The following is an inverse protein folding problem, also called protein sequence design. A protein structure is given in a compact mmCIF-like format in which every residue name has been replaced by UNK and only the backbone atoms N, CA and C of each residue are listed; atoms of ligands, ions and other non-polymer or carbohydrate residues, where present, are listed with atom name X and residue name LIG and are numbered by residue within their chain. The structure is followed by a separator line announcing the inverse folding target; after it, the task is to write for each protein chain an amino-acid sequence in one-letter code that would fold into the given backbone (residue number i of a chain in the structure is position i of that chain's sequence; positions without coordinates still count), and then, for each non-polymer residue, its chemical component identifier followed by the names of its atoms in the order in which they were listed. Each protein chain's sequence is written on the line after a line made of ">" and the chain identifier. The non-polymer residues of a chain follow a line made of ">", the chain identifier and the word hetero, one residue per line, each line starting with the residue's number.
data_IF_199458288846
#
_entry.id   IF_199458288846
#
_cell.length_a   1.000
_cell.length_b   1.000
_cell.length_c   1.000
_cell.angle_alpha   90.00
_cell.angle_beta   90.00
_cell.angle_gamma   90.00
#
_symmetry.space_group_name_H-M   'P 1'
#
loop_
_entity.id
_entity.type
_entity.pdbx_description
1 polymer ?
#
# COMPACT_ATOMS: atom_id res chain seq x y z
N UNK A 1 1.78 19.69 -15.42
CA UNK A 1 3.13 20.09 -14.72
C UNK A 1 2.88 20.87 -13.49
N UNK A 2 3.08 20.02 -12.00
CA UNK A 2 2.89 20.28 -11.10
C UNK A 2 3.86 21.13 -10.33
N UNK A 3 3.83 22.46 -10.10
CA UNK A 3 4.76 23.38 -9.90
C UNK A 3 5.91 22.40 -8.72
N UNK A 4 7.29 22.04 -8.54
CA UNK A 4 7.54 21.91 -7.83
C UNK A 4 7.67 22.92 -6.53
N UNK A 5 7.92 23.85 -6.71
CA UNK A 5 8.33 24.69 -5.57
C UNK A 5 6.64 24.66 -4.72
N UNK A 6 5.78 24.33 -5.21
CA UNK A 6 4.19 24.42 -4.47
C UNK A 6 4.23 22.91 -3.37
N UNK A 7 4.68 22.08 -4.34
CA UNK A 7 4.34 20.31 -4.15
C UNK A 7 4.87 19.92 -2.58
N UNK A 8 6.12 20.46 -2.03
CA UNK A 8 6.05 19.72 -0.58
C UNK A 8 5.51 20.84 0.49
N UNK A 9 4.39 22.02 0.10
CA UNK A 9 3.59 23.01 0.61
C UNK A 9 2.39 22.09 0.91
N UNK A 10 1.84 21.79 -0.37
CA UNK A 10 0.50 21.53 -0.67
C UNK A 10 0.18 19.42 -0.88
N UNK A 11 0.91 18.76 -0.90
CA UNK A 11 1.01 17.54 -0.68
C UNK A 11 0.78 16.98 1.04
N UNK A 12 1.34 18.21 1.53
CA UNK A 12 0.96 17.94 3.26
C UNK A 12 -0.42 18.28 3.50
N UNK A 13 -0.71 19.66 3.11
CA UNK A 13 -2.01 20.25 3.57
C UNK A 13 -3.02 19.04 2.85
N UNK A 14 -2.95 18.11 1.27
CA UNK A 14 -3.73 17.41 0.62
C UNK A 14 -3.84 16.14 1.99
N UNK A 15 -2.88 15.88 2.50
CA UNK A 15 -3.15 14.60 3.56
C UNK A 15 -3.69 14.84 4.12
N UNK A 16 -3.94 15.93 5.28
CA UNK A 16 -4.53 16.43 6.37
C UNK A 16 -5.69 16.35 6.15
N UNK A 17 -6.41 16.91 4.83
CA UNK A 17 -7.93 17.07 4.69
C UNK A 17 -8.68 15.52 4.34
N UNK A 18 -7.39 14.83 3.51
CA UNK A 18 -8.22 14.05 2.59
C UNK A 18 -8.38 12.50 3.60
N UNK A 19 -7.61 12.29 4.96
CA UNK A 19 -7.54 11.58 5.41
C UNK A 19 -8.90 11.63 6.44
N UNK A 20 -9.39 12.46 7.07
CA UNK A 20 -10.49 13.02 8.17
C UNK A 20 -11.31 13.00 6.89
N UNK A 21 -11.77 12.96 5.68
CA UNK A 21 -13.01 12.87 4.58
C UNK A 21 -13.07 11.81 4.20
N UNK A 22 -11.82 10.98 4.04
CA UNK A 22 -11.68 9.36 4.33
C UNK A 22 -12.45 8.99 5.38
N UNK A 23 -12.31 8.98 6.32
CA UNK A 23 -12.64 8.33 7.64
C UNK A 23 -14.51 8.72 7.92
N UNK A 24 -14.57 9.72 7.65
CA UNK A 24 -16.31 10.48 7.86
C UNK A 24 -16.87 9.42 6.74
N UNK A 25 -16.30 9.40 5.42
CA UNK A 25 -17.14 9.12 4.12
C UNK A 25 -17.33 7.02 4.76
N UNK A 26 -15.94 6.45 4.89
CA UNK A 26 -15.84 5.61 5.05
C UNK A 26 -16.84 4.89 6.13
N UNK A 27 -16.66 5.68 7.39
CA UNK A 27 -17.50 5.41 8.70
C UNK A 27 -18.85 5.33 8.51
N UNK A 28 -19.54 6.45 7.78
CA UNK A 28 -20.45 6.57 7.30
C UNK A 28 -21.01 5.34 6.53
N UNK A 29 -20.31 5.02 5.75
CA UNK A 29 -20.97 3.86 5.01
C UNK A 29 -21.04 2.28 5.62
N UNK A 30 -19.99 2.29 6.89
CA UNK A 30 -19.81 1.20 7.59
C UNK A 30 -21.10 0.88 7.94
N UNK A 31 -21.59 2.57 9.07
CA UNK A 31 -23.05 2.49 9.59
C UNK A 31 -24.11 2.71 8.86
N UNK A 32 -23.76 2.89 7.35
CA UNK A 32 -25.34 2.38 7.20
C UNK A 32 -25.29 1.07 6.68
N UNK A 33 -24.05 0.36 5.85
CA UNK A 33 -24.23 -1.07 5.86
C UNK A 33 -24.55 -1.75 7.19
N UNK A 34 -24.31 -1.76 8.21
CA UNK A 34 -24.67 -2.45 9.43
C UNK A 34 -25.91 -2.00 9.68
N UNK A 35 -26.74 -0.96 9.61
CA UNK A 35 -28.11 -0.95 9.42
C UNK A 35 -29.10 -1.31 8.71
N UNK A 36 -28.82 -1.88 7.34
CA UNK A 36 -29.93 -2.57 6.49
C UNK A 36 -29.98 -4.02 6.77
N UNK A 37 -28.78 -4.61 7.01
CA UNK A 37 -28.89 -6.22 7.14
C UNK A 37 -27.86 -6.43 8.36
N UNK A 38 -28.40 -7.79 8.95
CA UNK A 38 -27.91 -8.50 10.30
C UNK A 38 -26.22 -8.48 10.04
N UNK A 39 -25.98 -8.21 11.48
CA UNK A 39 -23.97 -8.29 10.93
C UNK A 39 -23.20 -9.24 10.41
N UNK A 40 -23.78 -10.59 10.72
CA UNK A 40 -23.55 -11.56 10.35
C UNK A 40 -23.39 -11.88 8.77
N UNK A 41 -24.49 -11.30 8.47
CA UNK A 41 -24.75 -11.24 6.56
C UNK A 41 -23.72 -10.07 5.86
N UNK A 42 -22.91 -9.17 6.79
CA UNK A 42 -22.23 -7.90 5.58
C UNK A 42 -21.15 -7.99 5.78
N UNK A 43 -20.45 -8.89 7.44
CA UNK A 43 -19.16 -8.89 7.80
C UNK A 43 -18.38 -9.62 6.69
N UNK A 44 -17.41 -9.06 6.68
CA UNK A 44 -16.51 -9.73 5.53
C UNK A 44 -16.65 -10.13 3.59
N UNK A 45 -17.98 -9.22 3.48
CA UNK A 45 -19.21 -9.22 2.41
C UNK A 45 -19.04 -8.12 1.46
N UNK A 46 -18.84 -7.83 -0.05
CA UNK A 46 -18.94 -6.63 -0.70
C UNK A 46 -20.10 -5.56 -0.51
N UNK A 47 -19.85 -4.63 -0.52
CA UNK A 47 -20.84 -3.41 -0.39
C UNK A 47 -22.25 -3.88 -1.08
N UNK A 48 -21.52 -4.01 -2.35
CA UNK A 48 -22.22 -4.33 -3.19
C UNK A 48 -23.84 -5.53 -3.07
N UNK A 49 -23.71 -6.36 -2.12
CA UNK A 49 -24.47 -6.94 -1.35
C UNK A 49 -26.05 -6.33 -0.68
N UNK A 50 -25.66 -5.15 0.30
CA UNK A 50 -26.02 -4.20 0.46
C UNK A 50 -26.75 -2.97 -0.06
N UNK A 51 -25.97 -3.10 -1.54
CA UNK A 51 -26.56 -1.86 -2.28
C UNK A 51 -28.13 -2.68 -3.30
N UNK A 52 -27.90 -4.11 -3.43
CA UNK A 52 -28.61 -5.05 -3.97
C UNK A 52 -29.70 -5.42 -3.28
N UNK A 53 -29.68 -4.81 -1.71
CA UNK A 53 -30.76 -5.03 -0.92
C UNK A 53 -31.90 -3.77 -0.95
N UNK A 54 -31.11 -2.65 -1.24
CA UNK A 54 -31.80 -1.21 -1.32
C UNK A 54 -32.30 -0.61 -2.52
N UNK A 55 -31.58 -0.90 -3.93
CA UNK A 55 -31.44 -0.69 -4.86
C UNK A 55 -32.61 -1.76 -5.43
N UNK A 56 -33.55 -0.58 -6.41
CA UNK A 56 -34.38 -1.63 -7.47
C UNK A 56 -33.00 -2.24 -8.82
N UNK A 57 -33.68 -3.08 -9.41
CA UNK A 57 -32.66 -3.61 -10.60
C UNK A 57 -31.87 -2.51 -11.43
N UNK A 58 -32.61 -1.81 -11.60
CA UNK A 58 -32.49 -0.41 -12.67
C UNK A 58 -31.34 0.15 -11.59
N UNK A 59 -31.26 0.75 -11.07
CA UNK A 59 -30.67 1.77 -9.78
C UNK A 59 -29.75 0.87 -9.78
N UNK A 60 -29.30 -0.70 -9.45
CA UNK A 60 -28.16 -1.49 -8.96
C UNK A 60 -27.58 -1.53 -10.09
N UNK A 61 -28.24 -1.63 -11.64
CA UNK A 61 -26.66 -1.77 -12.37
C UNK A 61 -26.45 -0.14 -12.84
N UNK A 62 -26.66 0.71 -12.88
CA UNK A 62 -26.69 2.28 -12.81
C UNK A 62 -25.35 1.84 -11.60
N UNK A 63 -25.75 1.93 -10.76
CA UNK A 63 -24.59 1.93 -9.56
C UNK A 63 -23.06 0.91 -9.70
N UNK A 64 -23.84 -0.64 -10.44
CA UNK A 64 -22.35 -1.06 -10.26
C UNK A 64 -21.89 -0.81 -11.48
N UNK A 65 -22.57 -0.32 -13.12
CA UNK A 65 -21.30 -0.18 -13.86
C UNK A 65 -20.84 1.60 -12.87
N UNK A 66 -21.29 2.49 -13.05
CA UNK A 66 -20.49 3.81 -12.72
C UNK A 66 -19.66 4.13 -11.27
N UNK A 67 -20.04 3.10 -10.32
CA UNK A 67 -19.29 3.03 -9.17
C UNK A 67 -18.30 2.10 -9.49
N UNK A 68 -18.16 0.45 -8.99
CA UNK A 68 -17.58 -0.50 -8.65
C UNK A 68 -17.26 -0.49 -9.94
N UNK A 69 -17.23 -0.91 -11.09
CA UNK A 69 -16.39 -1.09 -12.33
C UNK A 69 -15.79 -0.12 -12.89
N UNK A 70 -15.87 1.09 -13.19
CA UNK A 70 -15.02 2.22 -13.61
C UNK A 70 -14.17 2.43 -12.28
N UNK A 71 -14.33 2.74 -11.06
CA UNK A 71 -13.58 2.53 -9.89
C UNK A 71 -12.53 1.79 -10.12
N UNK A 72 -12.70 0.10 -10.15
CA UNK A 72 -11.83 -1.05 -9.85
C UNK A 72 -11.01 -1.03 -11.13
N UNK A 73 -11.79 -0.51 -12.56
CA UNK A 73 -10.78 -0.21 -14.08
C UNK A 73 -9.64 1.00 -13.64
N UNK A 74 -10.10 1.92 -13.10
CA UNK A 74 -9.77 3.17 -13.02
C UNK A 74 -8.07 2.92 -11.98
N UNK A 75 -8.82 2.21 -10.43
CA UNK A 75 -7.33 1.81 -9.55
C UNK A 75 -6.53 0.97 -10.53
N UNK A 76 -7.12 -0.29 -10.63
CA UNK A 76 -6.33 -1.13 -11.73
C UNK A 76 -4.84 -0.43 -12.46
N UNK A 77 -5.81 0.42 -13.22
CA UNK A 77 -4.54 1.02 -14.31
C UNK A 77 -3.34 1.94 -13.48
N UNK A 78 -3.99 2.92 -12.72
CA UNK A 78 -3.42 3.43 -11.43
C UNK A 78 -1.74 2.84 -10.81
N UNK A 79 -2.62 1.85 -10.43
CA UNK A 79 -1.66 0.66 -9.09
C UNK A 79 -0.86 -0.25 -10.45
N UNK A 80 -1.18 -0.70 -11.29
CA UNK A 80 0.06 -0.94 -12.13
C UNK A 80 1.37 -0.80 -12.79
N UNK A 81 0.47 0.53 -12.78
CA UNK A 81 1.79 1.74 -13.55
C UNK A 81 2.64 2.25 -12.30
N UNK A 82 1.96 2.71 -10.97
CA UNK A 82 2.69 3.18 -9.91
C UNK A 82 3.58 2.14 -9.28
N UNK A 83 3.41 0.99 -9.36
CA UNK A 83 4.14 -0.05 -8.51
C UNK A 83 5.17 -0.49 -9.37
N UNK A 84 5.12 -0.05 -10.35
CA UNK A 84 6.00 -0.54 -11.70
C UNK A 84 7.41 0.95 -10.94
N UNK A 85 7.24 1.54 -10.78
CA UNK A 85 7.92 2.83 -10.74
C UNK A 85 9.36 2.25 -9.58
N UNK A 86 8.85 2.09 -8.06
CA UNK A 86 10.11 1.70 -7.06
C UNK A 86 10.83 0.30 -7.69
N UNK A 87 9.77 -1.00 -8.56
CA UNK A 87 10.77 -2.14 -8.44
C UNK A 87 11.27 -1.37 -9.55
N UNK A 88 11.49 -0.78 -10.67
CA UNK A 88 11.72 -0.42 -11.86
C UNK A 88 13.68 0.60 -11.13
N UNK A 89 13.20 1.19 -10.48
CA UNK A 89 14.33 1.98 -9.29
C UNK A 89 15.16 1.09 -9.02
N UNK A 90 14.67 -0.11 -8.41
CA UNK A 90 15.26 -1.15 -7.42
C UNK A 90 16.60 -1.62 -8.34
N UNK A 91 15.59 -2.36 -9.75
CA UNK A 91 16.75 -2.38 -11.10
C UNK A 91 17.39 -1.51 -11.53
N UNK A 92 17.35 -0.34 -11.32
CA UNK A 92 18.53 0.77 -11.98
C UNK A 92 19.53 1.09 -10.73
N UNK A 93 19.23 0.53 -9.29
CA UNK A 93 20.03 0.92 -8.63
C UNK A 93 21.05 -0.33 -8.16
N UNK A 94 20.56 -1.46 -9.24
CA UNK A 94 21.39 -2.88 -8.87
C UNK A 94 21.12 -3.79 -8.41
N UNK A 95 19.82 -3.33 -7.18
CA UNK A 95 19.08 -4.37 -6.50
C UNK A 95 18.55 -5.94 -7.40
N UNK A 96 18.00 -5.40 -8.21
CA UNK A 96 17.44 -6.60 -9.67
C UNK A 96 18.14 -6.59 -10.80
N UNK A 97 18.19 -7.25 -11.44
CA UNK A 97 18.54 -7.04 -12.77
C UNK A 97 18.08 -6.19 -13.87
N UNK A 98 19.10 -5.62 -14.19
CA UNK A 98 18.75 -4.46 -15.32
C UNK A 98 17.83 -4.32 -15.98
N UNK A 99 18.11 -5.77 -17.07
CA UNK A 99 16.74 -5.99 -17.49
C UNK A 99 15.67 -5.83 -17.74
N UNK A 100 15.32 -5.74 -16.52
CA UNK A 100 13.66 -5.78 -15.90
C UNK A 100 12.85 -4.25 -16.30
N UNK A 101 13.84 -3.43 -15.69
CA UNK A 101 13.60 -2.03 -16.05
C UNK A 101 13.84 -1.72 -17.50
N UNK A 102 13.68 -2.45 -18.44
CA UNK A 102 13.85 -1.88 -19.88
C UNK A 102 11.87 -1.17 -19.92
N UNK A 103 12.55 -0.07 -20.81
CA UNK A 103 11.09 0.68 -21.67
C UNK A 103 10.97 0.18 -22.89
N UNK A 104 9.54 0.66 -23.50
CA UNK A 104 9.13 0.28 -24.19
C UNK A 104 9.31 1.51 -25.16
N UNK A 105 9.05 2.06 -26.73
CA UNK A 105 9.13 2.85 -27.04
C UNK A 105 8.34 4.29 -26.42
N UNK A 106 7.08 4.14 -25.61
CA UNK A 106 6.05 5.07 -25.06
C UNK A 106 6.82 4.98 -23.43
N UNK A 107 8.02 4.74 -22.93
CA UNK A 107 8.66 4.84 -21.44
C UNK A 107 7.92 4.10 -20.42
N UNK A 108 6.85 3.02 -20.88
CA UNK A 108 6.54 2.17 -19.89
C UNK A 108 7.04 0.87 -19.23
N UNK A 109 7.35 0.57 -18.73
CA UNK A 109 8.18 -0.60 -17.88
C UNK A 109 7.31 -2.44 -18.41
N UNK A 110 7.39 -2.23 -19.45
CA UNK A 110 6.22 -3.49 -20.16
C UNK A 110 6.53 -4.93 -19.20
N UNK A 111 7.90 -5.30 -18.94
CA UNK A 111 8.20 -6.37 -18.55
C UNK A 111 7.98 -6.25 -16.92
N UNK A 112 7.85 -5.31 -16.21
CA UNK A 112 7.62 -5.19 -14.53
C UNK A 112 5.69 -5.16 -14.91
N UNK A 113 5.19 -4.46 -16.00
CA UNK A 113 3.75 -4.42 -15.86
C UNK A 113 3.00 -5.52 -16.23
N UNK A 114 3.43 -6.37 -17.26
CA UNK A 114 3.47 -7.98 -17.50
C UNK A 114 3.21 -8.76 -16.20
N UNK A 115 4.82 -8.78 -15.46
CA UNK A 115 4.81 -9.44 -14.04
C UNK A 115 4.02 -9.15 -13.19
N UNK A 116 3.80 -8.06 -12.65
CA UNK A 116 2.46 -7.37 -11.93
C UNK A 116 1.07 -7.92 -12.30
N UNK A 117 0.66 -7.79 -13.48
CA UNK A 117 -0.40 -8.32 -14.02
C UNK A 117 -0.12 -9.70 -14.22
N UNK A 118 0.39 -10.48 -14.58
CA UNK A 118 0.26 -11.96 -13.89
C UNK A 118 0.52 -12.42 -12.65
N UNK A 119 1.02 -11.66 -11.51
CA UNK A 119 1.01 -12.01 -10.05
C UNK A 119 -0.24 -11.67 -10.12
N UNK A 120 -0.76 -10.70 -10.38
CA UNK A 120 -2.28 -9.96 -9.82
C UNK A 120 -3.57 -10.81 -10.43
N UNK A 121 -3.44 -11.92 -11.45
CA UNK A 121 -4.31 -12.52 -12.25
C UNK A 121 -4.29 -14.11 -10.66
N UNK A 122 -2.99 -14.71 -10.62
CA UNK A 122 -2.87 -15.91 -10.21
C UNK A 122 -3.71 -16.22 -8.67
N UNK A 123 -3.90 -15.35 -8.83
CA UNK A 123 -4.90 -15.53 -6.99
C UNK A 123 -6.26 -16.08 -7.55
N UNK A 124 -6.80 -15.40 -8.97
CA UNK A 124 -8.07 -15.58 -9.51
C UNK A 124 -8.31 -16.82 -10.20
N UNK A 125 -7.29 -16.96 -10.90
CA UNK A 125 -7.38 -18.20 -11.07
C UNK A 125 -6.96 -19.82 -10.12
N UNK A 126 -6.71 -19.28 -9.09
CA UNK A 126 -6.79 -20.19 -7.48
C UNK A 126 -7.60 -20.29 -6.53
N UNK A 127 -8.84 -19.26 -7.24
CA UNK A 127 -9.72 -19.51 -6.44
C UNK A 127 -9.98 -19.14 -5.07
N UNK A 128 -8.81 -17.98 -4.72
CA UNK A 128 -8.54 -17.12 -3.58
C UNK A 128 -9.53 -16.48 -3.26
N UNK A 129 -10.30 -16.64 -2.01
CA UNK A 129 -10.87 -15.77 -1.13
C UNK A 129 -10.82 -14.32 -1.29
N UNK A 130 -11.69 -12.70 -1.63
CA UNK A 130 -11.03 -11.65 -1.63
C UNK A 130 -10.49 -11.18 -0.11
N UNK A 131 -10.83 -12.15 0.69
CA UNK A 131 -10.23 -11.80 2.26
C UNK A 131 -9.17 -12.71 2.16
N UNK A 132 -8.88 -13.38 1.70
CA UNK A 132 -7.50 -14.10 1.89
C UNK A 132 -6.49 -13.58 1.37
N UNK A 133 -6.82 -12.89 0.19
CA UNK A 133 -6.05 -12.08 -0.52
C UNK A 133 -5.60 -10.71 0.33
N UNK A 134 -6.12 -10.27 0.86
CA UNK A 134 -6.54 -8.62 1.54
C UNK A 134 -5.54 -9.25 2.62
N UNK A 135 -5.95 -10.28 3.49
CA UNK A 135 -4.90 -10.91 4.72
C UNK A 135 -3.61 -10.61 4.58
N UNK A 136 -3.45 -11.60 3.85
CA UNK A 136 -2.12 -11.43 3.12
C UNK A 136 -1.36 -10.60 2.56
N UNK A 137 -1.98 -9.38 1.90
CA UNK A 137 -1.53 -8.02 1.80
C UNK A 137 -1.20 -7.44 2.84
N UNK A 138 -2.03 -7.41 3.66
CA UNK A 138 -2.23 -7.04 5.15
C UNK A 138 -0.89 -7.71 6.35
N UNK A 139 -0.69 -8.32 5.80
CA UNK A 139 0.50 -9.88 6.53
C UNK A 139 2.11 -9.15 6.09
N UNK A 140 1.88 -8.66 4.84
CA UNK A 140 3.30 -8.20 3.96
C UNK A 140 3.38 -7.43 4.01
N UNK A 141 2.54 -5.77 4.10
CA UNK A 141 2.76 -4.85 4.25
C UNK A 141 2.89 -4.36 5.65
N UNK A 142 2.35 -5.13 6.83
CA UNK A 142 2.50 -5.02 8.07
C UNK A 142 4.13 -5.32 8.74
N UNK A 143 4.60 -5.90 8.10
CA UNK A 143 6.25 -6.65 8.30
C UNK A 143 7.03 -5.52 7.50
N UNK A 144 7.11 -4.47 6.60
CA UNK A 144 7.05 -4.12 6.11
C UNK A 144 7.32 -2.65 6.25
N UNK A 145 5.83 -2.06 6.78
CA UNK A 145 6.08 -0.78 8.07
C UNK A 145 6.84 -1.24 9.08
N UNK A 146 6.95 -1.94 9.52
CA UNK A 146 7.58 -2.40 11.28
C UNK A 146 9.38 -1.95 10.38
N UNK A 147 9.74 -2.16 9.43
CA UNK A 147 10.83 -1.18 9.12
C UNK A 147 10.95 0.10 9.04
N UNK A 148 9.54 0.59 8.39
CA UNK A 148 9.26 1.90 8.12
C UNK A 148 10.13 2.63 9.29
N UNK A 149 8.78 2.07 10.31
CA UNK A 149 8.61 2.89 11.60
C UNK A 149 10.04 2.96 12.64
N UNK A 150 10.88 1.97 11.83
CA UNK A 150 11.91 1.61 12.86
C UNK A 150 12.63 2.97 11.96
N UNK A 151 12.81 3.15 10.79
CA UNK A 151 13.18 4.48 10.14
C UNK A 151 13.04 5.56 10.83
N UNK A 152 11.71 5.74 11.05
CA UNK A 152 11.36 7.31 11.23
C UNK A 152 12.02 7.07 12.72
N UNK A 153 11.89 5.81 13.61
CA UNK A 153 12.54 6.22 15.04
C UNK A 153 13.96 6.83 14.59
N UNK A 154 14.70 6.59 14.26
CA UNK A 154 15.95 7.24 13.74
C UNK A 154 16.11 8.53 12.82
N UNK A 155 15.09 8.95 12.12
CA UNK A 155 15.57 10.12 11.60
C UNK A 155 15.57 11.42 12.45
N UNK A 156 14.92 11.79 13.39
CA UNK A 156 15.44 12.85 13.88
C UNK A 156 16.67 13.15 14.29
N UNK A 157 17.18 11.54 14.60
CA UNK A 157 18.64 11.42 15.58
C UNK A 157 19.79 11.60 13.94
N UNK A 158 19.44 10.65 12.74
CA UNK A 158 20.54 10.71 12.05
C UNK A 158 20.65 12.05 11.02
N UNK A 159 19.55 12.75 10.70
CA UNK A 159 18.75 13.68 9.88
C UNK A 159 18.24 15.05 10.45
N UNK A 160 18.96 15.19 11.59
CA UNK A 160 17.82 16.31 12.27
C UNK A 160 18.33 17.48 11.97
N UNK A 161 19.06 17.90 10.76
CA UNK A 161 18.70 19.45 10.25
C UNK A 161 17.38 19.08 9.24
N UNK A 162 17.52 18.26 8.26
CA UNK A 162 16.02 17.99 7.21
C UNK A 162 14.85 17.71 8.29
N UNK A 163 14.64 17.17 9.39
CA UNK A 163 14.24 17.13 10.00
C UNK A 163 13.51 18.64 10.67
N UNK A 164 14.00 19.41 10.93
CA UNK A 164 14.05 20.30 11.61
C UNK A 164 13.64 21.73 10.40
N UNK A 165 13.71 21.57 9.25
CA UNK A 165 13.85 22.79 8.27
C UNK A 165 12.33 21.92 7.24
N UNK A 166 11.89 20.40 8.16
CA UNK A 166 10.43 19.85 7.34
C UNK A 166 9.56 20.82 7.85
N UNK A 167 8.53 21.34 6.46
CA UNK A 167 7.33 21.81 6.76
C UNK A 167 6.04 20.95 7.84
N UNK A 168 6.60 19.90 7.45
CA UNK A 168 5.80 18.68 8.73
C UNK A 168 6.26 18.94 10.56
N UNK A 169 6.98 19.46 10.32
CA UNK A 169 8.45 19.46 11.94
C UNK A 169 6.83 19.42 13.06
N UNK A 170 7.33 18.49 14.19
CA UNK A 170 6.30 19.16 15.08
C UNK A 170 7.22 18.10 16.00
N UNK A 171 6.99 18.83 17.84
CA UNK A 171 7.72 17.95 18.55
C UNK A 171 8.42 17.05 18.94
N UNK A 172 9.48 16.73 19.10
CA UNK A 172 10.36 15.23 18.90
C UNK A 172 8.93 14.59 20.07
N UNK A 173 8.80 15.14 21.00
CA UNK A 173 7.61 13.89 22.14
C UNK A 173 6.61 13.50 21.44
N UNK A 174 5.60 14.51 20.67
CA UNK A 174 4.74 14.51 19.72
C UNK A 174 4.89 13.38 18.62
N UNK A 175 5.63 13.34 18.28
CA UNK A 175 6.70 12.96 17.47
C UNK A 175 6.64 11.26 17.38
N UNK A 176 7.35 10.58 18.22
CA UNK A 176 7.96 9.47 18.89
C UNK A 176 6.41 9.37 19.41
N UNK A 177 5.38 9.81 20.13
CA UNK A 177 4.01 9.56 20.33
C UNK A 177 3.76 8.61 19.07
N UNK A 178 3.23 9.27 18.32
CA UNK A 178 3.00 9.15 16.69
C UNK A 178 3.78 7.49 16.19
N UNK A 179 4.82 7.61 16.32
CA UNK A 179 5.16 6.23 16.01
C UNK A 179 4.52 4.97 16.89
N UNK A 180 4.87 5.16 18.19
CA UNK A 180 4.50 4.46 18.97
C UNK A 180 2.94 4.03 18.72
N UNK A 181 2.15 5.19 18.43
CA UNK A 181 0.71 4.44 17.75
C UNK A 181 0.45 3.76 16.83
N UNK A 182 1.57 4.50 15.82
CA UNK A 182 1.06 3.43 14.61
C UNK A 182 1.97 2.39 14.74
N UNK A 183 2.81 2.05 15.34
CA UNK A 183 3.42 1.00 15.80
C UNK A 183 2.49 -0.33 16.39
N UNK A 184 1.56 0.32 17.62
CA UNK A 184 0.40 -0.41 17.89
C UNK A 184 -0.73 -0.71 17.04
N UNK A 185 -1.10 0.19 16.28
CA UNK A 185 -1.62 -0.21 15.17
C UNK A 185 -1.05 -1.53 14.22
N UNK A 186 -0.20 -1.05 13.69
CA UNK A 186 0.36 -2.04 12.99
C UNK A 186 0.67 -3.70 13.51
N UNK A 187 1.04 -3.64 15.15
CA UNK A 187 1.08 -4.79 15.44
C UNK A 187 -0.45 -5.48 15.27
N UNK A 188 -1.50 -4.99 15.84
CA UNK A 188 -2.82 -5.26 15.70
C UNK A 188 -3.06 -5.27 14.50
N UNK A 189 -2.41 -5.38 13.20
CA UNK A 189 -3.18 -5.59 11.82
C UNK A 189 -2.50 -6.87 12.13
N UNK A 190 -1.12 -6.74 12.17
CA UNK A 190 -0.50 -7.75 12.02
C UNK A 190 -1.02 -9.17 12.47
N UNK A 191 -1.05 -9.40 14.12
CA UNK A 191 -2.11 -10.52 14.97
C UNK A 191 -3.19 -10.51 13.99
N UNK A 192 -4.13 -9.49 13.55
CA UNK A 192 -5.23 -10.12 13.33
C UNK A 192 -5.12 -11.04 12.17
N UNK A 193 -4.53 -10.38 11.11
CA UNK A 193 -3.73 -11.22 9.66
C UNK A 193 -3.40 -12.55 9.76
N UNK A 194 -2.51 -12.58 11.20
CA UNK A 194 -2.47 -14.02 11.36
C UNK A 194 -3.16 -14.95 11.72
N UNK A 195 -4.05 -14.28 12.69
CA UNK A 195 -5.21 -15.01 13.06
C UNK A 195 -6.34 -15.50 12.17
N UNK A 196 -6.62 -14.68 11.01
CA UNK A 196 -7.45 -14.51 9.93
C UNK A 196 -6.83 -15.81 8.85
N UNK A 197 -5.51 -15.84 8.42
CA UNK A 197 -5.00 -16.67 7.63
C UNK A 197 -4.94 -18.11 7.93
N UNK A 198 -5.02 -19.07 6.82
CA UNK A 198 -4.77 -20.37 7.53
C UNK A 198 -3.21 -20.40 8.03
N UNK A 199 -3.03 -21.48 8.64
CA UNK A 199 -1.37 -21.54 9.17
C UNK A 199 -0.21 -21.81 8.41
N UNK A 200 -0.83 -22.85 6.98
CA UNK A 200 0.14 -22.44 5.88
C UNK A 200 1.06 -21.43 4.95
N UNK A 201 -0.51 -20.37 4.55
CA UNK A 201 -0.12 -19.62 4.29
C UNK A 201 1.28 -18.69 5.11
N UNK A 202 0.56 -18.26 6.78
CA UNK A 202 0.59 -17.53 6.92
C UNK A 202 2.69 -17.92 7.21
N UNK A 203 2.92 -19.17 7.63
CA UNK A 203 4.60 -19.70 7.53
C UNK A 203 4.95 -19.55 6.24
N UNK A 204 4.08 -19.70 4.95
CA UNK A 204 4.76 -19.39 3.54
C UNK A 204 5.06 -18.05 3.38
N UNK A 205 4.24 -17.01 4.22
CA UNK A 205 4.59 -15.56 4.12
C UNK A 205 5.46 -14.88 5.08
N UNK A 206 5.71 -15.81 6.14
CA UNK A 206 6.96 -15.17 6.94
C UNK A 206 8.32 -15.70 6.20
N UNK A 207 8.80 -17.30 5.62
CA UNK A 207 9.30 -17.35 5.24
C UNK A 207 10.01 -16.78 3.55
N UNK A 208 8.70 -15.98 3.05
CA UNK A 208 9.13 -15.45 2.13
C UNK A 208 9.26 -13.93 2.45
N UNK A 209 8.95 -13.98 3.62
CA UNK A 209 9.37 -12.35 4.30
C UNK A 209 11.34 -12.24 4.55
N UNK A 210 11.60 -13.40 4.89
CA UNK A 210 12.94 -14.02 5.36
C UNK A 210 13.79 -13.82 4.21
N UNK A 211 13.54 -14.97 3.56
CA UNK A 211 14.34 -15.06 2.12
C UNK A 211 14.14 -13.78 1.56
N UNK A 212 13.24 -12.68 1.25
CA UNK A 212 13.87 -11.41 0.30
C UNK A 212 14.56 -10.33 1.58
N UNK A 213 14.54 -10.54 2.94
CA UNK A 213 15.47 -9.82 3.92
C UNK A 213 17.11 -10.49 3.68
N UNK A 214 16.88 -11.65 3.50
CA UNK A 214 17.99 -12.36 3.39
C UNK A 214 19.08 -12.16 2.21
N UNK A 215 17.80 -11.98 0.75
CA UNK A 215 18.35 -11.60 -0.43
C UNK A 215 19.17 -10.14 -0.87
N UNK A 216 18.22 -9.33 0.08
CA UNK A 216 18.80 -8.07 0.37
C UNK A 216 19.53 -7.60 1.25
N UNK A 217 20.20 -8.20 2.23
CA UNK A 217 21.36 -8.40 2.70
C UNK A 217 22.61 -9.21 1.85
N UNK A 218 22.19 -10.05 1.37
CA UNK A 218 23.31 -10.63 0.22
C UNK A 218 24.32 -9.38 -0.61
N UNK A 219 22.72 -8.89 -1.25
CA UNK A 219 22.74 -7.89 -2.33
C UNK A 219 23.55 -6.34 -1.93
N UNK A 220 23.36 -6.32 -0.45
CA UNK A 220 23.37 -4.69 -0.03
C UNK A 220 25.32 -4.68 -0.27
N UNK A 221 25.63 -5.76 0.29
CA UNK A 221 27.39 -5.83 -0.01
C UNK A 221 27.75 -6.17 -1.28
N UNK A 222 27.39 -6.24 -2.16
CA UNK A 222 27.50 -6.66 -3.81
C UNK A 222 27.87 -5.33 -4.22
N UNK A 223 29.19 -5.17 -5.26
CA UNK A 223 29.57 -3.64 -5.52
C UNK A 223 29.02 -3.62 -6.81
N UNK A 224 28.01 -4.07 -6.71
CA UNK A 224 26.80 -3.67 -8.22
C UNK A 224 25.63 -2.71 -7.84
N UNK A 225 25.29 -2.91 -6.60
CA UNK A 225 24.32 -2.07 -6.12
C UNK A 225 25.07 -0.56 -5.75
N UNK A 226 24.63 0.39 -6.61
CA UNK A 226 24.81 1.78 -5.92
C UNK A 226 23.86 2.34 -5.93
N UNK A 227 23.33 3.11 -4.87
CA UNK A 227 22.35 4.45 -4.24
C UNK A 227 22.67 5.20 -4.73
N UNK A 228 21.73 5.80 -5.98
CA UNK A 228 22.08 7.25 -6.01
C UNK A 228 21.42 8.26 -4.73
N UNK A 229 22.08 8.43 -3.92
CA UNK A 229 21.77 9.36 -2.38
C UNK A 229 21.81 11.21 -3.34
N UNK A 230 22.06 11.31 -4.34
CA UNK A 230 22.14 12.83 -4.57
C UNK A 230 20.88 13.49 -4.53
N UNK A 231 19.50 12.82 -4.94
CA UNK A 231 18.04 13.48 -4.46
C UNK A 231 18.10 14.15 -3.24
N UNK A 232 19.13 14.02 -2.44
CA UNK A 232 18.84 14.95 -1.04
C UNK A 232 20.00 16.27 -0.84
N UNK A 233 20.86 16.23 -1.78
CA UNK A 233 21.90 17.48 -2.04
C UNK A 233 21.49 18.79 -2.47
N UNK A 234 20.71 18.73 -3.32
CA UNK A 234 19.71 19.78 -3.70
C UNK A 234 18.72 20.78 -3.09
#
# INVERSE_FOLDING_TARGET
>A
MVNRQKAHKDIPKALLYCIPTLMVIYGGVAIVASGVLPLDQVAGQPLTLVAKNILNPALFTVFMIGGPVLALSSSINSTISNNCIPVAQSCKDGWLPKSWAAQNRRGAYWKLMTFTYLMGILPVLLDFSISDVVNNIMLLASALAFLQIYAYFQLPKKHAEAWEKSPMHISNGKYYFLCCLSLFAYICIFINSCRSLKLPVVIISLIAIVVCMAYGWFRSVSPDVKMETSVWED
#
